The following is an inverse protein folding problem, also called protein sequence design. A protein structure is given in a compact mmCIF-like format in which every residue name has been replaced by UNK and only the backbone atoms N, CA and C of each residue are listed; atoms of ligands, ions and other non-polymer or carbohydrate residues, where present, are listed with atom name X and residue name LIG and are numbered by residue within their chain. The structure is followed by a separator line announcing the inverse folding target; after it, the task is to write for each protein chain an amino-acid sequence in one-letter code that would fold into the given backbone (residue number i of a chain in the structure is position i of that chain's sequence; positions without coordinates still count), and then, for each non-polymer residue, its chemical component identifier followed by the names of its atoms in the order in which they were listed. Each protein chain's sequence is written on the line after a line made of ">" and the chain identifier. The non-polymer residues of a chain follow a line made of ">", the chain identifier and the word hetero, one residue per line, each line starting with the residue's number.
data_IF_046292703513
#
_entry.id   IF_046292703513
#
_cell.length_a   1.000
_cell.length_b   1.000
_cell.length_c   1.000
_cell.angle_alpha   90.00
_cell.angle_beta   90.00
_cell.angle_gamma   90.00
#
_symmetry.space_group_name_H-M   'P 1'
#
loop_
_entity.id
_entity.type
_entity.pdbx_description
1 polymer ?
#
# COMPACT_ATOMS: atom_id res chain seq x y z
N UNK A 1 -21.66 25.84 -13.77
CA UNK A 1 -21.19 25.65 -12.05
C UNK A 1 -21.64 24.21 -11.54
N UNK A 2 -22.79 23.16 -11.90
CA UNK A 2 -23.28 21.98 -11.95
C UNK A 2 -21.80 21.12 -12.70
N UNK A 3 -21.47 21.29 -13.87
CA UNK A 3 -20.84 20.73 -15.12
C UNK A 3 -19.47 20.60 -14.36
N UNK A 4 -18.93 21.95 -13.92
CA UNK A 4 -17.71 22.10 -12.71
C UNK A 4 -17.49 21.03 -11.34
N UNK A 5 -18.81 20.85 -10.79
CA UNK A 5 -18.83 19.82 -9.90
C UNK A 5 -18.73 18.44 -9.98
N UNK A 6 -19.35 18.23 -11.13
CA UNK A 6 -19.69 16.59 -11.88
C UNK A 6 -18.08 16.58 -12.03
N UNK A 7 -17.44 17.46 -13.19
CA UNK A 7 -15.64 17.10 -13.30
C UNK A 7 -15.03 16.66 -12.52
N UNK A 8 -15.10 17.43 -11.10
CA UNK A 8 -14.20 17.49 -9.77
C UNK A 8 -14.71 15.85 -9.72
N UNK A 9 -15.84 15.53 -8.82
CA UNK A 9 -16.23 14.03 -8.57
C UNK A 9 -15.56 12.93 -9.60
N UNK A 10 -15.75 13.41 -10.92
CA UNK A 10 -15.58 12.17 -11.92
C UNK A 10 -13.90 12.15 -11.98
N UNK A 11 -12.93 13.01 -11.61
CA UNK A 11 -11.50 13.38 -12.12
C UNK A 11 -10.77 12.50 -10.39
N UNK A 12 -11.85 12.58 -9.30
CA UNK A 12 -11.46 12.20 -8.13
C UNK A 12 -11.58 10.96 -8.07
N UNK A 13 -12.68 10.54 -8.65
CA UNK A 13 -12.95 8.89 -8.70
C UNK A 13 -12.09 7.89 -9.71
N UNK A 14 -12.03 8.81 -10.74
CA UNK A 14 -11.11 8.03 -11.76
C UNK A 14 -9.46 7.99 -11.30
N UNK A 15 -9.04 9.13 -10.20
CA UNK A 15 -7.68 8.98 -9.68
C UNK A 15 -7.90 8.13 -8.75
N UNK A 16 -8.73 7.81 -8.04
CA UNK A 16 -8.74 6.56 -6.75
C UNK A 16 -8.72 5.58 -7.64
N UNK A 17 -10.03 5.35 -8.34
CA UNK A 17 -9.89 4.04 -9.15
C UNK A 17 -8.32 3.88 -9.63
N UNK A 18 -7.41 4.28 -10.56
CA UNK A 18 -6.50 3.87 -10.89
C UNK A 18 -5.44 4.12 -9.93
N UNK A 19 -5.50 3.97 -8.60
CA UNK A 19 -4.39 4.11 -7.58
C UNK A 19 -4.89 2.95 -7.38
N UNK A 20 -6.33 2.53 -6.89
CA UNK A 20 -6.51 1.31 -6.30
C UNK A 20 -6.30 0.22 -7.71
N UNK A 21 -6.16 0.12 -8.73
CA UNK A 21 -5.44 -0.78 -9.83
C UNK A 21 -4.01 -0.60 -9.63
N UNK A 22 -3.32 0.36 -10.12
CA UNK A 22 -1.95 0.47 -9.63
C UNK A 22 -1.59 -0.35 -8.26
N UNK A 23 -2.05 -0.36 -7.18
CA UNK A 23 -1.66 -1.15 -6.02
C UNK A 23 -2.32 -2.89 -6.15
N UNK A 24 -3.24 -2.84 -6.44
CA UNK A 24 -3.70 -3.87 -7.11
C UNK A 24 -2.57 -4.77 -7.55
N UNK A 25 -2.14 -4.20 -9.19
CA UNK A 25 -0.80 -4.60 -9.40
C UNK A 25 0.75 -4.65 -9.01
N UNK A 26 0.79 -3.77 -7.96
CA UNK A 26 1.88 -3.92 -7.50
C UNK A 26 1.63 -4.89 -5.89
N UNK A 27 0.87 -5.01 -5.33
CA UNK A 27 0.65 -6.46 -4.57
C UNK A 27 1.23 -7.97 -5.32
N UNK A 28 0.32 -7.19 -6.53
CA UNK A 28 0.07 -9.15 -6.68
C UNK A 28 2.08 -9.50 -7.32
N UNK A 29 2.63 -7.81 -8.18
CA UNK A 29 3.60 -8.10 -8.35
C UNK A 29 4.77 -8.46 -7.43
N UNK A 30 4.78 -7.73 -6.35
CA UNK A 30 5.77 -8.08 -4.91
C UNK A 30 5.33 -9.35 -4.18
N UNK A 31 4.03 -10.27 -4.16
CA UNK A 31 3.38 -10.97 -3.97
C UNK A 31 4.53 -12.19 -4.82
N UNK A 32 4.07 -12.52 -5.87
CA UNK A 32 5.40 -12.80 -6.90
C UNK A 32 6.37 -13.04 -6.55
N UNK A 33 7.06 -12.19 -6.13
CA UNK A 33 8.67 -11.91 -6.55
C UNK A 33 9.39 -12.19 -5.27
N UNK A 34 8.49 -11.64 -4.10
CA UNK A 34 9.32 -12.27 -2.71
C UNK A 34 8.43 -13.25 -2.05
N UNK A 35 9.44 -14.05 -1.80
CA UNK A 35 8.64 -15.40 -0.82
C UNK A 35 8.48 -15.14 0.41
N UNK A 36 7.64 -16.03 0.49
CA UNK A 36 6.91 -16.00 1.72
C UNK A 36 5.84 -15.03 1.90
N UNK A 37 5.19 -14.25 0.92
CA UNK A 37 4.12 -13.85 0.53
C UNK A 37 3.14 -14.90 0.32
N UNK A 38 1.77 -15.02 0.33
CA UNK A 38 0.92 -15.56 -0.57
C UNK A 38 -0.90 -15.29 -0.31
N UNK A 39 -1.33 -14.81 -1.50
CA UNK A 39 -2.55 -14.10 -1.52
C UNK A 39 -3.09 -15.53 -2.24
N UNK A 40 -4.14 -16.05 -1.65
CA UNK A 40 -4.70 -17.16 -1.89
C UNK A 40 -6.05 -16.65 -3.09
N UNK A 41 -6.32 -15.84 -3.13
CA UNK A 41 -7.37 -15.40 -3.94
C UNK A 41 -7.15 -14.10 -4.52
N UNK A 42 -8.41 -13.92 -5.71
CA UNK A 42 -8.71 -12.59 -5.93
C UNK A 42 -9.12 -12.04 -5.38
N UNK A 43 -10.60 -11.95 -4.64
CA UNK A 43 -10.80 -11.40 -3.58
C UNK A 43 -10.06 -11.34 -2.22
N UNK A 44 -9.07 -12.03 -1.79
CA UNK A 44 -7.83 -11.43 -0.76
C UNK A 44 -7.23 -10.40 -1.51
N UNK A 45 -6.35 -10.31 -2.73
CA UNK A 45 -5.82 -9.29 -2.96
C UNK A 45 -6.70 -8.21 -3.30
N UNK A 46 -8.27 -8.14 -3.76
CA UNK A 46 -8.63 -6.67 -3.93
C UNK A 46 -8.49 -6.29 -2.34
N UNK A 47 -8.85 -6.94 -1.50
CA UNK A 47 -9.26 -6.64 0.18
C UNK A 47 -7.79 -5.87 0.70
N UNK A 48 -6.72 -6.77 0.10
CA UNK A 48 -5.68 -5.89 0.69
C UNK A 48 -5.40 -4.88 -0.09
N UNK A 49 -5.84 -4.79 -1.22
CA UNK A 49 -5.59 -3.35 -2.10
C UNK A 49 -6.14 -2.48 -1.57
N UNK A 50 -7.68 -2.67 -1.21
CA UNK A 50 -8.71 -1.44 -0.65
C UNK A 50 -7.85 -0.90 0.81
N UNK A 51 -7.63 -1.92 1.53
CA UNK A 51 -7.14 -1.68 3.17
C UNK A 51 -5.91 -1.16 2.77
N UNK A 52 -4.95 -1.43 2.09
CA UNK A 52 -3.86 -0.53 1.80
C UNK A 52 -3.62 0.63 1.77
N UNK A 53 -4.76 1.02 0.67
CA UNK A 53 -5.32 2.00 0.02
C UNK A 53 -5.56 3.09 0.96
N UNK A 54 -6.36 2.52 1.99
CA UNK A 54 -6.85 3.47 2.99
C UNK A 54 -5.68 3.87 4.22
N UNK A 55 -5.27 2.91 4.42
CA UNK A 55 -3.82 3.18 5.41
C UNK A 55 -3.12 3.85 4.99
N UNK A 56 -2.71 4.22 3.38
CA UNK A 56 -2.09 5.14 2.91
C UNK A 56 -2.25 6.24 3.04
N UNK A 57 -3.62 6.34 2.64
CA UNK A 57 -4.51 7.41 2.78
C UNK A 57 -4.71 8.44 4.07
N UNK A 58 -4.55 7.51 4.99
CA UNK A 58 -5.60 8.19 6.27
C UNK A 58 -4.41 7.82 7.24
N UNK A 59 -4.06 6.75 7.42
CA UNK A 59 -2.91 6.16 8.80
C UNK A 59 -1.94 6.77 8.40
N UNK A 60 -1.35 6.33 7.62
CA UNK A 60 0.00 6.56 7.24
C UNK A 60 0.68 7.91 7.26
N UNK A 61 -0.07 9.27 6.87
CA UNK A 61 0.31 10.79 7.03
C UNK A 61 0.60 10.80 8.65
N UNK A 62 -0.39 10.30 9.09
CA UNK A 62 -0.77 11.02 10.57
C UNK A 62 0.65 9.97 11.23
N UNK A 63 1.12 8.91 10.66
CA UNK A 63 2.01 8.12 11.69
C UNK A 63 3.35 8.81 11.49
N UNK A 64 3.55 9.22 9.92
CA UNK A 64 4.42 9.88 9.65
C UNK A 64 5.11 10.83 10.58
N UNK A 65 3.97 12.11 10.06
CA UNK A 65 4.51 13.06 11.32
C UNK A 65 4.47 12.69 12.55
N UNK A 66 4.08 11.62 13.59
CA UNK A 66 4.50 11.87 15.10
C UNK A 66 5.61 11.10 14.77
N UNK A 67 6.08 10.46 14.00
CA UNK A 67 7.60 9.66 14.11
C UNK A 67 8.20 10.29 13.58
N UNK A 68 8.27 11.97 12.81
CA UNK A 68 9.30 12.29 12.02
C UNK A 68 10.62 12.79 12.63
N UNK A 69 10.36 13.17 13.94
CA UNK A 69 11.92 13.08 14.45
C UNK A 69 12.43 11.78 14.75
N UNK A 70 11.85 10.69 15.02
CA UNK A 70 13.08 9.38 14.83
C UNK A 70 13.28 8.92 13.49
N UNK A 71 12.31 9.30 12.69
CA UNK A 71 12.39 8.77 11.58
C UNK A 71 13.68 9.80 10.69
N UNK A 72 14.01 10.54 11.19
CA UNK A 72 15.03 11.62 10.36
C UNK A 72 16.53 11.04 11.21
N UNK A 73 16.32 10.76 12.57
CA UNK A 73 17.53 10.32 13.20
C UNK A 73 18.15 8.96 12.54
N UNK A 74 17.00 7.95 12.17
CA UNK A 74 17.30 6.53 11.65
C UNK A 74 17.17 6.52 10.13
N UNK A 75 17.58 7.73 9.45
CA UNK A 75 17.89 7.86 8.11
C UNK A 75 16.23 7.31 7.32
N UNK A 76 15.39 7.35 8.01
CA UNK A 76 14.06 6.48 7.54
C UNK A 76 13.98 5.24 7.45
N UNK A 77 14.63 4.54 7.98
CA UNK A 77 15.04 3.12 8.18
C UNK A 77 13.78 2.59 9.24
N UNK A 78 13.41 3.54 9.96
CA UNK A 78 12.09 4.02 10.81
C UNK A 78 10.76 3.26 9.91
N UNK A 79 10.71 4.06 9.09
CA UNK A 79 9.63 4.27 7.73
C UNK A 79 9.21 2.44 7.25
N UNK A 80 10.32 2.31 7.26
CA UNK A 80 10.55 1.06 6.23
C UNK A 80 10.22 -0.04 7.85
N UNK A 81 10.34 0.30 8.72
CA UNK A 81 9.94 -0.64 9.93
C UNK A 81 8.55 -0.75 9.63
N UNK A 82 8.03 0.84 9.85
CA UNK A 82 6.64 0.82 10.21
C UNK A 82 5.59 0.27 9.06
N UNK A 83 6.23 0.42 7.76
CA UNK A 83 5.21 -0.24 6.71
C UNK A 83 5.13 -1.80 7.04
N UNK A 84 6.46 -2.39 7.34
CA UNK A 84 6.49 -3.64 7.59
C UNK A 84 5.08 -4.47 8.20
N UNK A 85 5.58 -3.18 9.76
CA UNK A 85 4.37 -3.31 10.66
C UNK A 85 2.43 -3.33 9.99
N UNK A 86 2.72 -2.34 9.48
CA UNK A 86 1.43 -2.40 8.69
C UNK A 86 0.97 -3.99 7.82
N UNK A 87 2.10 -4.28 7.26
CA UNK A 87 1.53 -5.19 6.21
C UNK A 87 1.38 -6.29 6.84
N UNK A 88 2.01 -6.50 7.89
CA UNK A 88 1.70 -7.64 9.14
C UNK A 88 0.48 -7.68 9.84
N UNK A 89 -0.12 -6.10 10.03
CA UNK A 89 -1.21 -6.39 10.87
C UNK A 89 -2.83 -6.74 9.65
N UNK A 90 -2.36 -6.37 8.28
CA UNK A 90 -3.35 -6.64 6.90
C UNK A 90 -2.98 -8.36 6.64
N UNK A 91 -1.78 -8.54 7.22
CA UNK A 91 -1.82 -10.26 7.02
C UNK A 91 -2.75 -10.88 7.98
N UNK A 92 -3.25 -10.12 9.16
CA UNK A 92 -3.80 -11.21 10.21
C UNK A 92 -4.86 -10.67 10.01
N UNK A 93 -5.51 -9.58 9.47
CA UNK A 93 -7.08 -9.44 9.51
C UNK A 93 -7.26 -10.32 7.86
N UNK A 94 -6.71 -10.21 6.97
CA UNK A 94 -7.47 -10.33 5.77
C UNK A 94 -7.08 -11.77 5.21
N UNK A 95 -7.96 -13.18 5.23
CA UNK A 95 -7.66 -14.37 5.40
C UNK A 95 -7.30 -14.31 3.80
N UNK A 96 -6.35 -15.62 3.75
CA UNK A 96 -5.70 -15.88 2.37
C UNK A 96 -4.79 -14.82 2.35
N UNK A 97 -4.32 -13.79 2.98
CA UNK A 97 -3.10 -12.88 2.70
C UNK A 97 -2.30 -13.35 4.41
N UNK A 98 -1.23 -14.01 3.44
CA UNK A 98 0.04 -14.35 4.65
C UNK A 98 1.36 -13.77 4.47
N UNK A 99 2.24 -13.45 5.33
CA UNK A 99 2.96 -12.96 5.27
C UNK A 99 4.27 -13.70 6.16
N UNK A 100 4.93 -13.87 5.92
CA UNK A 100 6.12 -15.10 7.09
C UNK A 100 6.66 -14.23 7.96
N UNK A 101 6.84 -13.03 8.12
CA UNK A 101 7.30 -12.20 9.30
C UNK A 101 8.13 -10.89 8.90
N UNK A 102 8.46 -10.08 9.95
CA UNK A 102 8.88 -8.81 9.62
C UNK A 102 9.42 -8.43 8.69
N UNK A 103 10.77 -9.12 8.34
CA UNK A 103 11.54 -9.33 7.57
C UNK A 103 11.11 -9.51 6.11
N UNK A 104 10.14 -10.21 5.85
CA UNK A 104 9.38 -10.81 4.36
C UNK A 104 8.20 -9.52 3.96
N UNK A 105 7.69 -8.83 5.50
CA UNK A 105 6.51 -7.62 5.20
C UNK A 105 7.41 -6.47 4.64
N UNK A 106 8.85 -6.21 5.26
CA UNK A 106 9.37 -5.08 4.86
C UNK A 106 10.20 -5.20 3.68
N UNK A 107 10.48 -6.17 3.16
CA UNK A 107 10.66 -6.15 1.46
C UNK A 107 9.53 -6.50 1.05
N UNK A 108 8.09 -6.83 1.14
CA UNK A 108 7.16 -6.29 0.38
C UNK A 108 6.60 -5.25 0.17
N UNK A 109 6.78 -4.68 1.22
CA UNK A 109 6.21 -3.32 0.99
C UNK A 109 7.59 -2.65 0.16
N UNK A 110 8.47 -2.74 0.17
CA UNK A 110 9.55 -1.91 -0.54
C UNK A 110 9.39 -2.17 -1.97
N UNK A 111 9.01 -3.47 -2.53
CA UNK A 111 8.64 -3.68 -3.83
C UNK A 111 7.54 -3.53 -3.92
N UNK A 112 6.35 -3.04 -3.38
CA UNK A 112 4.82 -2.48 -3.52
C UNK A 112 5.15 -1.55 -3.49
N UNK A 113 6.37 -0.50 -3.06
CA UNK A 113 6.00 1.01 -2.96
C UNK A 113 6.63 1.23 -4.50
N UNK A 114 8.02 0.69 -4.82
CA UNK A 114 8.30 0.57 -5.88
C UNK A 114 7.70 0.44 -7.29
N UNK A 115 7.17 -0.59 -7.20
CA UNK A 115 6.27 -0.44 -8.33
C UNK A 115 4.88 0.04 -8.77
N UNK A 116 4.97 0.53 -7.42
CA UNK A 116 3.66 1.75 -7.19
C UNK A 116 4.42 3.15 -7.99
N UNK A 117 5.43 3.23 -7.40
CA UNK A 117 6.36 4.63 -7.78
C UNK A 117 5.83 4.49 -9.19
N UNK A 118 6.72 3.79 -9.97
CA UNK A 118 7.11 3.31 -11.18
C UNK A 118 5.74 3.71 -12.35
N UNK A 119 4.65 2.78 -11.67
CA UNK A 119 3.18 2.43 -12.46
C UNK A 119 2.81 4.11 -12.10
N UNK A 120 2.82 4.91 -11.37
CA UNK A 120 2.23 6.17 -11.37
C UNK A 120 2.79 7.53 -11.84
N UNK A 121 4.22 7.34 -12.27
CA UNK A 121 4.17 7.60 -13.42
C UNK A 121 4.20 7.51 -15.05
N UNK A 122 3.53 6.27 -15.23
CA UNK A 122 2.64 6.32 -16.52
C UNK A 122 1.42 6.78 -16.60
N UNK A 123 0.62 6.99 -15.32
CA UNK A 123 -0.77 7.76 -14.88
C UNK A 123 -0.73 8.93 -14.38
#
# INVERSE_FOLDING_TARGET
>A
MIIGKDRIYTEIDMKVLLKLIILIVAIYVASYIIPGVKINSTQSLFVVAVLLGVINAVVKPILIVLTLPLTIVTFGLFLLILNGILILVLSSIVPGFVVSGLFTAVLFSLVVSIVSSVLDNFV
#
